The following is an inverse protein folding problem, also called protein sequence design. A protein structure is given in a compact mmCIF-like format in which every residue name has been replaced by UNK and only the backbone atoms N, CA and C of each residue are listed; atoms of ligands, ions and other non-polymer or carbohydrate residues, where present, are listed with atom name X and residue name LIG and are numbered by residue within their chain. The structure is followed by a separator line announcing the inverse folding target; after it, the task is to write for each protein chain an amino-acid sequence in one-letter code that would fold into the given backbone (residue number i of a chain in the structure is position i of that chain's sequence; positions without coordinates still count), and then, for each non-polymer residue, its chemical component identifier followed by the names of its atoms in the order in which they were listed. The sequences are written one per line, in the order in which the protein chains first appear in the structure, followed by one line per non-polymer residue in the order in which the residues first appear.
data_IF_159966898518
#
_entry.id   IF_159966898518
#
_cell.length_a   1.000
_cell.length_b   1.000
_cell.length_c   1.000
_cell.angle_alpha   90.00
_cell.angle_beta   90.00
_cell.angle_gamma   90.00
#
_symmetry.space_group_name_H-M   'P 1'
#
loop_
_entity.id
_entity.type
_entity.pdbx_description
1 polymer ?
#
# COMPACT_ATOMS: atom_id res chain seq x y z
N UNK A 1 40.05 -22.15 6.72
CA UNK A 1 38.67 -21.55 7.06
C UNK A 1 39.10 -19.80 6.26
N UNK A 2 38.55 -19.99 5.05
CA UNK A 2 38.34 -18.59 4.08
C UNK A 2 37.22 -17.71 4.88
N UNK A 3 37.76 -16.55 5.48
CA UNK A 3 37.12 -15.34 5.97
C UNK A 3 36.50 -14.78 5.00
N UNK A 4 34.76 -15.38 5.19
CA UNK A 4 34.21 -14.72 4.20
C UNK A 4 34.13 -13.50 4.29
N UNK A 5 34.75 -13.00 3.67
CA UNK A 5 34.54 -10.96 3.35
C UNK A 5 32.83 -11.30 2.15
N UNK A 6 32.28 -10.76 3.65
CA UNK A 6 31.05 -10.64 2.99
C UNK A 6 30.73 -9.36 2.19
N UNK A 7 30.42 -9.41 0.68
CA UNK A 7 30.30 -8.18 0.05
C UNK A 7 29.35 -7.17 0.33
N UNK A 8 29.40 -6.17 0.64
CA UNK A 8 28.75 -4.74 -0.05
C UNK A 8 27.47 -5.53 -1.04
N UNK A 9 25.74 -4.81 -0.79
CA UNK A 9 25.24 -5.55 -1.62
C UNK A 9 25.51 -4.61 -3.36
N UNK A 10 26.41 -3.63 -3.49
CA UNK A 10 26.32 -2.94 -4.58
C UNK A 10 27.17 -3.76 -5.14
N UNK A 11 28.34 -4.69 -4.74
CA UNK A 11 29.72 -5.30 -5.21
C UNK A 11 29.35 -6.83 -5.92
N UNK A 12 28.17 -7.16 -6.25
CA UNK A 12 27.19 -8.51 -6.51
C UNK A 12 26.86 -8.12 -7.50
N UNK A 13 26.34 -8.59 -8.51
CA UNK A 13 25.20 -8.72 -9.84
C UNK A 13 24.10 -8.75 -8.76
N UNK A 14 23.06 -8.62 -9.23
CA UNK A 14 21.61 -9.05 -8.68
C UNK A 14 20.97 -10.18 -9.68
N UNK A 15 21.00 -11.20 -8.04
CA UNK A 15 20.25 -12.23 -8.86
C UNK A 15 19.34 -12.48 -7.96
N UNK A 16 18.19 -13.68 -8.45
CA UNK A 16 17.18 -14.19 -7.81
C UNK A 16 17.26 -14.73 -6.69
N UNK A 17 18.18 -15.28 -6.10
CA UNK A 17 18.17 -15.51 -4.96
C UNK A 17 18.72 -14.40 -3.96
N UNK A 18 18.81 -13.41 -4.07
CA UNK A 18 18.28 -12.27 -3.56
C UNK A 18 17.13 -11.65 -2.99
N UNK A 19 15.95 -12.25 -3.26
CA UNK A 19 14.55 -12.42 -3.07
C UNK A 19 14.40 -13.11 -1.63
N UNK A 20 14.90 -13.86 -1.59
CA UNK A 20 15.21 -14.78 0.44
C UNK A 20 14.98 -13.75 1.22
N UNK A 21 15.60 -12.21 0.60
CA UNK A 21 15.82 -11.35 1.61
C UNK A 21 14.38 -10.26 1.87
N UNK A 22 13.46 -10.43 0.67
CA UNK A 22 12.04 -10.05 0.89
C UNK A 22 11.47 -11.01 2.20
N UNK A 23 11.72 -12.77 1.95
CA UNK A 23 11.24 -13.36 2.40
C UNK A 23 11.70 -13.61 3.80
N UNK A 24 12.89 -13.08 4.37
CA UNK A 24 13.15 -12.91 5.49
C UNK A 24 12.23 -12.15 6.75
N UNK A 25 11.68 -10.99 5.91
CA UNK A 25 10.67 -10.73 6.57
C UNK A 25 8.85 -10.72 6.19
N UNK A 26 8.28 -9.67 5.45
CA UNK A 26 6.61 -9.52 5.59
C UNK A 26 6.61 -10.33 4.12
N UNK A 27 7.66 -10.91 3.06
CA UNK A 27 7.32 -11.70 1.93
C UNK A 27 6.95 -12.93 2.34
N UNK A 28 6.29 -13.52 1.17
CA UNK A 28 5.42 -14.82 1.08
C UNK A 28 5.96 -15.60 -0.36
N UNK A 29 5.85 -16.37 -0.39
CA UNK A 29 6.05 -17.05 -1.49
C UNK A 29 5.05 -18.33 -1.44
N UNK A 30 4.47 -18.12 -2.92
CA UNK A 30 3.26 -19.22 -3.03
C UNK A 30 3.40 -19.87 -4.04
N UNK A 31 2.91 -21.57 -4.10
CA UNK A 31 3.55 -22.55 -5.28
C UNK A 31 2.65 -23.06 -5.92
N UNK A 32 1.88 -22.70 -7.23
CA UNK A 32 0.77 -22.96 -7.75
C UNK A 32 0.95 -24.34 -8.76
N UNK A 33 0.09 -25.14 -9.05
CA UNK A 33 -0.11 -26.00 -10.09
C UNK A 33 0.47 -27.05 -10.27
N UNK A 34 1.12 -28.21 -8.99
CA UNK A 34 1.47 -28.89 -8.81
C UNK A 34 3.24 -28.53 -8.55
N UNK A 35 3.67 -27.37 -8.39
CA UNK A 35 5.05 -26.87 -8.46
C UNK A 35 5.35 -26.30 -9.61
N UNK A 36 4.45 -26.16 -10.56
CA UNK A 36 5.13 -25.75 -12.04
C UNK A 36 5.40 -24.30 -12.16
N UNK A 37 4.63 -23.42 -11.08
CA UNK A 37 5.12 -21.51 -11.13
C UNK A 37 5.12 -21.49 -9.64
N UNK A 38 5.10 -20.58 -8.97
CA UNK A 38 5.47 -19.75 -7.84
C UNK A 38 5.81 -18.00 -8.00
N UNK A 39 4.93 -17.63 -7.01
CA UNK A 39 4.92 -15.92 -7.04
C UNK A 39 5.34 -15.55 -5.78
N UNK A 40 5.66 -14.33 -5.58
CA UNK A 40 6.17 -13.60 -4.44
C UNK A 40 4.96 -12.55 -3.99
N UNK A 41 4.74 -12.47 -2.88
CA UNK A 41 4.01 -11.73 -2.25
C UNK A 41 4.20 -10.82 -1.05
N UNK A 42 4.42 -9.18 -1.03
CA UNK A 42 5.00 -9.05 0.06
C UNK A 42 3.50 -7.51 0.61
N UNK A 43 2.94 -7.73 1.65
CA UNK A 43 2.19 -7.03 2.40
C UNK A 43 2.79 -5.96 2.84
N UNK A 44 2.90 -4.70 2.79
CA UNK A 44 2.80 -3.27 3.13
C UNK A 44 2.39 -2.78 4.34
N UNK A 45 2.96 -2.46 5.26
CA UNK A 45 2.13 -1.54 6.38
C UNK A 45 1.42 -2.02 7.42
N UNK A 46 1.35 -1.63 8.84
CA UNK A 46 0.55 -2.14 9.82
C UNK A 46 -0.61 -3.00 9.63
N UNK A 47 -0.40 -3.67 10.42
CA UNK A 47 -1.49 -4.96 10.02
C UNK A 47 -2.82 -3.50 11.15
N UNK A 48 -4.04 -4.03 10.30
CA UNK A 48 -4.90 -2.89 11.18
C UNK A 48 -5.45 -3.49 12.26
N UNK A 49 -5.35 -2.58 13.46
CA UNK A 49 -6.10 -3.25 14.58
C UNK A 49 -7.44 -3.59 14.00
N UNK A 50 -7.77 -4.39 15.14
CA UNK A 50 -9.17 -5.74 14.96
C UNK A 50 -10.28 -3.96 15.42
N UNK A 51 -11.10 -3.92 14.63
CA UNK A 51 -12.40 -3.05 14.83
C UNK A 51 -13.12 -3.51 16.33
N UNK A 52 -13.07 -2.54 17.57
CA UNK A 52 -13.77 -3.37 18.67
C UNK A 52 -15.15 -3.92 18.36
N UNK A 53 -14.84 -5.50 18.74
CA UNK A 53 -15.93 -5.83 18.84
C UNK A 53 -16.96 -5.22 19.50
N UNK A 54 -18.03 -4.50 19.45
CA UNK A 54 -19.31 -3.93 19.56
C UNK A 54 -19.88 -5.23 20.42
N UNK A 55 -19.56 -5.03 22.08
CA UNK A 55 -20.29 -5.72 22.88
C UNK A 55 -21.53 -5.43 22.81
N UNK A 56 -22.13 -7.13 22.27
CA UNK A 56 -23.34 -6.98 21.56
C UNK A 56 -24.34 -6.26 23.40
N UNK A 57 -24.76 -5.27 22.96
CA UNK A 57 -25.65 -4.84 24.11
C UNK A 57 -26.59 -6.12 24.69
N UNK A 58 -26.49 -6.76 25.71
CA UNK A 58 -26.97 -7.76 26.15
C UNK A 58 -28.50 -7.08 26.53
N UNK A 59 -29.36 -7.73 25.48
CA UNK A 59 -30.57 -7.56 25.32
C UNK A 59 -31.53 -7.71 26.32
N UNK A 60 -31.06 -7.36 27.37
CA UNK A 60 -31.92 -7.29 28.99
C UNK A 60 -33.19 -6.74 28.98
N UNK A 61 -34.31 -7.33 28.39
CA UNK A 61 -35.47 -7.27 28.77
C UNK A 61 -36.27 -6.57 29.70
N UNK A 62 -35.44 -4.97 29.21
CA UNK A 62 -36.42 -3.87 29.61
C UNK A 62 -37.60 -4.24 29.21
N UNK A 63 -39.03 -4.46 29.90
CA UNK A 63 -40.36 -4.34 30.14
C UNK A 63 -40.93 -2.79 29.73
N UNK A 64 -41.15 -2.83 28.95
CA UNK A 64 -41.85 -1.54 27.93
C UNK A 64 -41.87 -0.17 29.03
N UNK A 65 -41.45 0.72 30.08
CA UNK A 65 -42.69 1.51 30.65
C UNK A 65 -42.71 2.79 29.29
N UNK A 66 -44.19 2.87 28.78
CA UNK A 66 -44.52 3.66 27.85
C UNK A 66 -44.07 5.04 28.68
N UNK A 67 -43.02 5.49 28.48
CA UNK A 67 -42.72 7.02 28.86
C UNK A 67 -42.72 7.82 27.74
N UNK A 68 -43.33 8.41 26.64
CA UNK A 68 -42.89 9.01 25.73
C UNK A 68 -42.41 10.41 26.04
N UNK A 69 -40.76 10.55 25.84
CA UNK A 69 -39.99 11.57 26.11
C UNK A 69 -41.22 12.65 25.09
N UNK A 70 -41.26 13.94 25.58
CA UNK A 70 -41.31 15.03 24.89
C UNK A 70 -40.37 15.57 24.30
N UNK A 71 -40.62 16.07 22.90
CA UNK A 71 -39.51 16.03 22.05
C UNK A 71 -38.85 17.64 22.51
N UNK A 72 -37.46 17.57 22.40
CA UNK A 72 -36.36 18.47 22.76
C UNK A 72 -37.13 19.74 22.37
N UNK A 73 -36.74 20.93 23.16
CA UNK A 73 -37.10 22.23 22.16
C UNK A 73 -36.34 22.61 21.21
N UNK A 74 -36.35 22.62 19.79
CA UNK A 74 -35.19 22.55 18.51
C UNK A 74 -34.98 24.42 19.10
N UNK A 75 -33.21 24.08 19.25
CA UNK A 75 -33.06 25.17 19.17
C UNK A 75 -32.58 26.18 18.17
N UNK A 76 -34.04 27.27 18.02
CA UNK A 76 -33.99 28.77 17.81
C UNK A 76 -32.52 29.21 18.30
N UNK A 77 -31.58 29.28 17.56
CA UNK A 77 -30.71 29.89 16.91
C UNK A 77 -29.41 29.62 16.17
N UNK A 78 -29.64 28.92 15.35
CA UNK A 78 -28.52 28.86 14.38
C UNK A 78 -27.58 30.12 14.36
N UNK A 79 -26.22 30.27 14.36
CA UNK A 79 -25.71 31.35 14.37
C UNK A 79 -26.03 31.73 12.66
N UNK A 80 -26.16 33.15 12.39
CA UNK A 80 -26.26 33.00 11.16
C UNK A 80 -24.03 33.26 10.58
N UNK A 81 -24.84 32.37 9.43
CA UNK A 81 -23.58 31.76 8.45
C UNK A 81 -22.85 33.12 8.52
N UNK A 82 -21.29 33.57 9.02
CA UNK A 82 -20.65 34.94 8.23
C UNK A 82 -21.00 35.16 6.42
N UNK A 83 -20.83 36.14 6.73
CA UNK A 83 -20.82 36.63 4.99
C UNK A 83 -19.45 36.55 5.07
N UNK A 84 -18.89 35.76 3.87
CA UNK A 84 -17.55 35.48 3.98
C UNK A 84 -17.60 36.87 2.17
N UNK A 85 -16.60 37.43 2.43
CA UNK A 85 -16.37 38.72 1.71
C UNK A 85 -16.10 37.61 -0.10
N UNK A 86 -16.67 37.79 -0.86
CA UNK A 86 -16.31 37.53 -2.20
C UNK A 86 -15.19 37.70 -2.45
N UNK A 87 -14.44 38.57 -1.93
CA UNK A 87 -12.51 38.49 -2.34
C UNK A 87 -11.88 37.97 -1.77
N UNK A 88 -12.05 37.50 -0.16
CA UNK A 88 -11.51 36.15 0.38
C UNK A 88 -11.68 34.71 -0.42
N UNK A 89 -12.55 34.63 -1.28
CA UNK A 89 -12.36 33.65 -2.65
C UNK A 89 -11.97 33.78 -3.45
N UNK A 90 -11.04 34.67 -3.70
CA UNK A 90 -10.18 34.74 -5.38
C UNK A 90 -8.83 34.49 -4.98
N UNK A 91 -8.66 33.64 -4.58
CA UNK A 91 -7.35 32.14 -4.80
C UNK A 91 -8.19 30.74 -5.12
N UNK A 92 -9.59 30.54 -5.46
CA UNK A 92 -9.77 29.82 -6.33
C UNK A 92 -10.09 30.01 -7.62
N UNK A 93 -9.22 29.78 -8.40
CA UNK A 93 -9.09 29.82 -10.48
C UNK A 93 -10.36 29.00 -10.78
N UNK A 94 -11.18 29.45 -10.59
CA UNK A 94 -12.53 29.36 -10.70
C UNK A 94 -13.47 30.36 -11.39
N UNK A 95 -13.62 30.29 -12.92
CA UNK A 95 -14.84 31.24 -13.68
C UNK A 95 -16.20 31.50 -13.14
N UNK A 96 -16.41 33.04 -13.07
CA UNK A 96 -16.98 33.35 -12.10
C UNK A 96 -18.48 32.97 -13.06
N UNK A 97 -18.47 32.37 -14.17
CA UNK A 97 -19.84 32.23 -14.89
C UNK A 97 -20.13 30.42 -14.44
N UNK A 98 -19.24 29.97 -14.22
CA UNK A 98 -19.06 28.22 -13.64
C UNK A 98 -20.14 28.18 -12.07
N UNK A 99 -19.40 29.26 -11.76
CA UNK A 99 -19.80 29.45 -9.84
C UNK A 99 -21.77 30.30 -9.84
N UNK A 100 -21.81 30.94 -11.33
CA UNK A 100 -23.28 31.08 -11.47
C UNK A 100 -24.16 30.55 -11.99
N UNK A 101 -23.80 29.59 -12.76
CA UNK A 101 -24.09 28.62 -13.40
C UNK A 101 -24.42 27.17 -11.93
N UNK A 102 -23.75 27.26 -10.96
CA UNK A 102 -23.57 25.74 -9.95
C UNK A 102 -24.85 26.48 -9.00
N UNK A 103 -25.31 27.64 -8.76
CA UNK A 103 -25.59 28.51 -7.64
C UNK A 103 -27.62 28.67 -8.75
N UNK A 104 -27.65 28.47 -9.68
CA UNK A 104 -29.12 28.91 -10.07
C UNK A 104 -29.57 28.42 -10.69
N UNK A 105 -30.32 26.78 -10.35
CA UNK A 105 -31.13 25.86 -10.43
C UNK A 105 -32.29 26.48 -10.71
N UNK A 106 -33.46 26.02 -11.82
CA UNK A 106 -34.47 26.06 -11.95
C UNK A 106 -35.32 27.67 -12.26
N UNK A 107 -35.85 27.87 -13.75
CA UNK A 107 -37.41 28.12 -13.84
C UNK A 107 -37.30 29.92 -15.07
N UNK A 108 -37.92 29.16 -16.25
CA UNK A 108 -38.28 29.89 -17.49
C UNK A 108 -37.39 31.04 -18.65
N UNK A 109 -37.96 29.97 -19.21
CA UNK A 109 -38.19 30.49 -20.58
C UNK A 109 -38.74 31.73 -21.17
N UNK A 110 -38.84 33.04 -21.69
CA UNK A 110 -38.82 32.62 -23.02
C UNK A 110 -38.12 34.02 -23.99
N UNK A 111 -37.47 33.78 -25.42
CA UNK A 111 -37.78 35.05 -26.50
C UNK A 111 -37.15 36.12 -26.68
N UNK A 112 -36.26 35.99 -27.63
CA UNK A 112 -36.42 36.57 -28.64
C UNK A 112 -35.25 37.08 -29.84
N UNK A 113 -34.99 36.78 -30.68
CA UNK A 113 -34.66 37.73 -32.26
C UNK A 113 -33.33 38.00 -31.98
N UNK A 114 -32.84 37.47 -33.66
CA UNK A 114 -32.38 38.05 -34.54
C UNK A 114 -31.21 38.46 -34.28
N UNK A 115 -29.56 38.31 -35.35
CA UNK A 115 -30.01 37.90 -36.61
C UNK A 115 -28.78 37.81 -37.68
N UNK A 116 -28.57 37.21 -38.53
CA UNK A 116 -27.84 37.60 -39.57
C UNK A 116 -26.31 37.40 -39.60
N UNK A 117 -25.19 36.43 -39.83
CA UNK A 117 -25.23 36.49 -41.15
C UNK A 117 -23.77 36.60 -42.07
N UNK A 118 -22.88 35.35 -42.55
CA UNK A 118 -23.32 34.71 -43.86
C UNK A 118 -21.73 33.70 -43.69
N UNK A 119 -22.39 32.43 -43.67
CA UNK A 119 -22.42 31.57 -45.23
C UNK A 119 -21.40 31.72 -46.72
N UNK A 120 -20.63 30.74 -46.73
CA UNK A 120 -19.81 30.30 -47.75
C UNK A 120 -18.84 29.72 -47.61
N UNK A 121 -18.52 28.22 -47.67
CA UNK A 121 -19.31 27.10 -48.50
C UNK A 121 -19.14 25.68 -48.63
N UNK A 122 -19.91 25.30 -48.73
CA UNK A 122 -20.04 23.59 -49.03
C UNK A 122 -20.16 23.39 -50.44
N UNK A 123 -19.97 22.22 -50.93
CA UNK A 123 -20.83 21.21 -51.42
C UNK A 123 -19.56 19.80 -51.68
N UNK A 124 -19.55 18.59 -51.74
CA UNK A 124 -20.97 17.29 -51.26
C UNK A 124 -20.38 16.62 -51.72
N UNK A 125 -20.64 15.11 -51.07
CA UNK A 125 -22.08 14.29 -51.18
C UNK A 125 -20.85 12.83 -50.38
N UNK A 126 -21.68 11.56 -50.18
CA UNK A 126 -23.22 11.37 -49.83
C UNK A 126 -22.99 10.27 -48.68
N UNK A 127 -23.93 10.29 -47.74
CA UNK A 127 -25.43 9.90 -47.53
C UNK A 127 -25.14 8.42 -46.83
N UNK A 128 -26.14 8.20 -45.94
CA UNK A 128 -27.19 7.35 -45.54
C UNK A 128 -27.51 7.23 -44.00
N UNK A 129 -28.83 7.83 -43.82
CA UNK A 129 -29.01 7.16 -42.68
C UNK A 129 -30.86 7.27 -43.23
N UNK A 130 -32.19 6.43 -42.18
CA UNK A 130 -32.20 6.82 -40.85
C UNK A 130 -32.81 5.58 -40.30
N UNK A 131 -32.74 5.21 -39.04
CA UNK A 131 -33.55 5.39 -38.06
C UNK A 131 -34.72 4.08 -37.70
N UNK A 132 -34.73 3.17 -36.76
CA UNK A 132 -35.77 2.86 -35.46
C UNK A 132 -35.14 2.57 -34.06
N UNK A 133 -35.56 3.66 -33.05
CA UNK A 133 -35.07 3.32 -31.97
C UNK A 133 -36.28 2.29 -30.79
N UNK A 134 -35.86 1.25 -29.76
CA UNK A 134 -36.97 1.55 -28.65
C UNK A 134 -36.32 0.94 -27.31
N UNK A 135 -36.27 0.89 -26.41
CA UNK A 135 -35.86 0.51 -25.09
C UNK A 135 -34.57 0.37 -24.83
N UNK A 136 -35.10 1.20 -23.63
CA UNK A 136 -34.00 1.32 -21.99
C UNK A 136 -35.06 0.35 -21.72
N UNK A 137 -33.99 -0.32 -20.44
CA UNK A 137 -34.59 -0.02 -19.25
C UNK A 137 -33.15 0.08 -18.03
N UNK A 138 -33.14 1.07 -17.58
CA UNK A 138 -32.48 1.48 -16.58
C UNK A 138 -32.08 0.25 -15.84
N UNK A 139 -31.28 -0.05 -15.31
CA UNK A 139 -30.52 -0.42 -13.67
C UNK A 139 -29.22 0.67 -13.29
N UNK A 140 -29.80 1.74 -12.48
CA UNK A 140 -28.46 2.36 -12.24
C UNK A 140 -27.11 1.76 -11.91
N UNK A 141 -26.15 2.70 -12.38
CA UNK A 141 -24.85 2.79 -11.50
C UNK A 141 -25.11 3.76 -11.10
N UNK A 142 -25.25 3.99 -9.60
CA UNK A 142 -25.06 4.95 -8.88
C UNK A 142 -23.46 4.25 -8.34
N UNK A 143 -22.35 5.69 -9.08
CA UNK A 143 -21.11 5.75 -8.80
C UNK A 143 -21.41 6.30 -7.47
N UNK A 144 -21.04 6.00 -6.78
CA UNK A 144 -21.14 5.82 -5.09
C UNK A 144 -19.48 6.49 -5.20
N UNK A 145 -19.69 7.90 -5.71
CA UNK A 145 -19.16 9.28 -4.96
C UNK A 145 -18.75 9.37 -3.89
N UNK A 146 -18.23 9.65 -2.91
CA UNK A 146 -18.41 9.88 -1.60
C UNK A 146 -19.25 8.75 -0.32
N UNK A 147 -17.92 7.80 0.49
CA UNK A 147 -16.88 8.58 1.28
C UNK A 147 -15.75 7.42 1.01
N UNK A 148 -14.61 8.09 0.00
CA UNK A 148 -13.38 7.95 0.15
C UNK A 148 -12.85 8.88 1.17
N UNK A 149 -12.94 8.33 2.30
CA UNK A 149 -11.66 9.25 3.48
C UNK A 149 -10.51 8.07 2.83
N UNK A 150 -9.55 8.70 1.68
CA UNK A 150 -8.59 7.63 1.63
C UNK A 150 -7.28 8.04 2.76
N UNK A 151 -7.43 7.03 3.81
CA UNK A 151 -6.29 7.16 4.86
C UNK A 151 -5.19 7.63 4.19
N UNK A 152 -4.27 8.57 3.86
CA UNK A 152 -3.45 9.05 3.19
C UNK A 152 -2.39 7.62 3.46
N UNK A 153 -2.47 7.09 1.90
CA UNK A 153 -1.27 6.19 1.84
C UNK A 153 -0.09 6.67 2.37
N UNK A 154 0.53 5.89 3.54
CA UNK A 154 1.84 6.47 4.15
C UNK A 154 2.42 6.58 3.17
N UNK A 155 3.54 8.00 3.59
CA UNK A 155 4.70 7.97 2.26
C UNK A 155 5.69 7.45 2.36
N UNK A 156 6.11 6.77 3.69
CA UNK A 156 7.08 5.68 3.79
C UNK A 156 6.51 4.02 2.83
N UNK A 157 5.34 4.15 2.92
CA UNK A 157 4.61 2.50 2.77
C UNK A 157 4.68 2.82 0.84
N UNK A 158 4.36 4.07 0.35
CA UNK A 158 3.98 4.28 -0.74
C UNK A 158 5.53 4.61 -1.20
N UNK A 159 6.43 5.13 -1.07
CA UNK A 159 8.15 4.52 -1.04
C UNK A 159 8.18 3.08 -1.17
N UNK A 160 8.09 2.25 -0.20
CA UNK A 160 8.20 1.15 0.02
C UNK A 160 7.76 0.43 -1.05
N UNK A 161 6.60 0.19 -1.70
CA UNK A 161 5.86 -0.40 -2.81
C UNK A 161 6.63 0.45 -4.03
N UNK A 162 7.49 1.22 -4.21
CA UNK A 162 7.82 1.64 -5.30
C UNK A 162 9.22 1.42 -5.48
N UNK A 163 10.11 1.00 -4.37
CA UNK A 163 11.32 0.60 -4.21
C UNK A 163 11.06 -0.83 -4.29
N UNK A 164 10.84 -1.92 -3.96
CA UNK A 164 10.15 -3.01 -4.20
C UNK A 164 10.41 -3.55 -5.64
N UNK A 165 8.92 -2.74 -6.11
CA UNK A 165 8.63 -3.08 -7.90
C UNK A 165 9.89 -2.48 -8.48
N UNK A 166 10.76 -1.34 -8.70
CA UNK A 166 12.04 -1.60 -9.01
C UNK A 166 13.17 -1.98 -8.42
N UNK A 167 13.28 -2.62 -7.37
CA UNK A 167 14.47 -4.08 -7.07
C UNK A 167 13.73 -5.22 -7.39
N UNK A 168 12.81 -5.40 -7.93
CA UNK A 168 12.06 -6.63 -8.37
C UNK A 168 12.29 -6.45 -10.46
N UNK A 169 11.97 -5.79 -10.91
CA UNK A 169 12.23 -5.44 -12.21
C UNK A 169 13.57 -5.13 -12.18
N UNK A 170 14.69 -4.87 -11.66
CA UNK A 170 15.82 -4.96 -12.03
C UNK A 170 16.63 -6.21 -11.88
N UNK A 171 15.75 -7.57 -11.06
CA UNK A 171 16.30 -8.79 -11.27
C UNK A 171 15.31 -9.60 -12.62
N UNK A 172 14.68 -9.05 -13.17
CA UNK A 172 13.64 -9.38 -14.34
C UNK A 172 12.34 -10.17 -13.74
N UNK A 173 12.13 -9.56 -12.72
CA UNK A 173 10.87 -10.11 -11.80
C UNK A 173 9.74 -8.95 -11.81
N UNK A 174 9.34 -8.57 -12.97
CA UNK A 174 8.44 -7.45 -12.82
C UNK A 174 6.84 -7.77 -11.47
N UNK A 175 6.93 -6.60 -11.24
CA UNK A 175 5.64 -6.67 -9.80
C UNK A 175 4.41 -5.81 -10.28
N UNK A 176 2.98 -6.12 -9.79
CA UNK A 176 1.80 -5.68 -9.84
C UNK A 176 1.71 -5.09 -8.35
N UNK A 177 1.19 -4.01 -8.25
CA UNK A 177 0.48 -2.97 -6.79
C UNK A 177 -0.72 -3.71 -6.64
N UNK A 178 -1.37 -4.07 -5.94
CA UNK A 178 -2.68 -4.19 -5.19
C UNK A 178 -3.01 -3.79 -4.20
N UNK A 179 -4.44 -4.60 -3.66
CA UNK A 179 -4.35 -4.51 -1.91
C UNK A 179 -4.77 -5.84 -1.37
N UNK A 180 -4.00 -6.04 -0.35
CA UNK A 180 -4.20 -7.21 -0.11
C UNK A 180 -5.49 -7.39 1.31
N UNK A 181 -6.34 -8.38 1.47
CA UNK A 181 -7.75 -9.06 1.73
C UNK A 181 -7.79 -7.54 3.09
N UNK A 182 -6.92 -6.89 3.52
CA UNK A 182 -6.90 -6.32 4.57
C UNK A 182 -7.34 -4.46 4.50
N UNK A 183 -6.78 -4.21 2.87
CA UNK A 183 -7.06 -3.35 2.28
C UNK A 183 -5.08 -2.67 2.23
N UNK A 184 -4.50 -3.10 2.89
CA UNK A 184 -2.78 -2.37 2.58
C UNK A 184 -2.44 -3.15 1.69
N UNK A 185 -1.11 -1.80 1.12
CA UNK A 185 -0.09 -2.33 -0.22
C UNK A 185 0.09 -2.94 -0.38
N UNK A 186 -0.30 -4.41 -1.05
CA UNK A 186 0.34 -5.48 -1.41
C UNK A 186 1.50 -5.18 -2.84
N UNK A 187 2.57 -5.44 -2.74
CA UNK A 187 3.37 -6.14 -4.15
C UNK A 187 3.48 -7.63 -4.51
N UNK A 188 3.25 -7.85 -5.35
CA UNK A 188 3.46 -9.32 -6.32
C UNK A 188 3.83 -9.52 -7.14
N UNK A 189 3.74 -10.40 -7.66
CA UNK A 189 4.98 -10.72 -9.19
C UNK A 189 3.29 -11.59 -9.55
N UNK A 190 3.77 -11.91 -11.42
CA UNK A 190 3.00 -12.66 -11.38
C UNK A 190 3.88 -14.52 -10.80
N UNK A 191 2.73 -15.75 -11.44
CA UNK A 191 3.32 -17.13 -11.42
C UNK A 191 4.51 -17.22 -12.30
N UNK A 192 5.55 -17.67 -11.59
CA UNK A 192 6.40 -18.11 -12.99
C UNK A 192 7.30 -19.22 -12.23
N UNK A 193 7.82 -20.12 -13.31
CA UNK A 193 8.47 -20.69 -13.36
C UNK A 193 9.94 -20.80 -12.10
N UNK A 194 10.73 -20.22 -12.44
CA UNK A 194 11.82 -19.08 -12.13
C UNK A 194 11.83 -19.03 -10.32
N UNK A 195 10.72 -18.98 -10.52
CA UNK A 195 10.84 -18.51 -8.50
C UNK A 195 10.13 -19.74 -7.89
N UNK A 196 9.80 -21.12 -8.78
CA UNK A 196 9.61 -22.28 -8.11
C UNK A 196 10.76 -22.88 -7.17
N UNK A 197 12.46 -22.87 -7.48
CA UNK A 197 13.05 -23.36 -6.34
C UNK A 197 13.06 -22.58 -5.48
N UNK A 198 13.06 -20.98 -5.12
CA UNK A 198 13.37 -20.09 -4.21
C UNK A 198 11.74 -20.56 -3.06
N UNK A 199 10.62 -20.77 -3.94
CA UNK A 199 9.64 -20.49 -3.29
C UNK A 199 9.82 -22.37 -2.27
N UNK A 200 10.22 -23.06 -2.71
CA UNK A 200 10.17 -24.27 -2.34
C UNK A 200 11.16 -24.65 -1.04
N UNK A 201 12.36 -23.81 -1.31
CA UNK A 201 13.69 -23.54 -0.42
C UNK A 201 13.06 -22.85 1.07
N UNK A 202 11.99 -22.11 0.86
CA UNK A 202 11.32 -21.17 2.04
C UNK A 202 9.82 -22.06 2.61
N UNK A 203 9.24 -23.09 1.39
CA UNK A 203 7.87 -23.75 2.04
C UNK A 203 8.05 -24.75 2.80
N UNK A 204 7.49 -24.98 3.91
CA UNK A 204 7.61 -26.32 4.55
C UNK A 204 6.58 -27.28 4.03
N UNK A 205 5.97 -28.50 4.49
CA UNK A 205 4.80 -29.18 3.56
C UNK A 205 3.68 -28.38 4.49
N UNK A 206 2.58 -27.94 3.82
CA UNK A 206 1.67 -26.86 4.54
C UNK A 206 1.71 -25.94 3.87
N UNK A 207 2.79 -25.38 3.01
CA UNK A 207 2.41 -23.92 2.67
C UNK A 207 3.11 -22.86 3.77
N UNK A 208 3.70 -23.33 5.03
CA UNK A 208 4.23 -22.60 5.86
C UNK A 208 5.40 -22.43 5.72
N UNK A 209 5.76 -21.00 5.74
CA UNK A 209 6.72 -20.29 5.73
C UNK A 209 8.11 -20.73 6.53
N UNK A 210 9.17 -20.80 5.88
CA UNK A 210 10.66 -21.35 6.90
C UNK A 210 11.75 -20.71 5.76
N UNK A 211 13.06 -21.04 7.40
CA UNK A 211 14.01 -20.50 6.98
C UNK A 211 14.71 -21.59 6.07
N UNK A 212 15.38 -21.74 5.15
CA UNK A 212 16.22 -22.72 4.75
C UNK A 212 17.51 -23.50 5.55
N UNK A 213 17.91 -24.41 5.68
CA UNK A 213 19.16 -24.80 6.27
C UNK A 213 20.06 -24.58 5.11
N UNK A 214 21.60 -23.98 6.24
CA UNK A 214 22.85 -23.22 5.73
C UNK A 214 22.26 -22.05 5.45
N UNK A 215 21.35 -21.31 5.60
CA UNK A 215 20.89 -19.81 4.98
C UNK A 215 22.16 -18.66 5.37
N UNK A 216 22.39 -18.01 4.17
CA UNK A 216 23.47 -17.32 4.35
C UNK A 216 22.91 -15.67 4.66
N UNK A 217 22.89 -14.43 5.60
CA UNK A 217 22.49 -13.31 5.13
C UNK A 217 23.51 -12.50 4.76
N UNK A 218 23.77 -12.38 3.10
CA UNK A 218 24.86 -11.59 2.75
C UNK A 218 24.15 -9.74 2.55
N UNK A 219 24.62 -8.95 2.38
CA UNK A 219 24.71 -7.84 1.26
C UNK A 219 23.52 -7.37 0.60
N UNK A 220 23.45 -8.18 -0.47
CA UNK A 220 22.05 -8.02 -1.43
C UNK A 220 20.74 -8.65 -0.77
N UNK A 221 20.70 -9.48 0.18
CA UNK A 221 19.61 -10.13 0.65
C UNK A 221 18.95 -9.48 1.90
N UNK A 222 19.92 -8.79 2.87
CA UNK A 222 19.68 -7.60 3.96
C UNK A 222 18.96 -6.26 3.12
N UNK A 223 19.92 -6.02 2.19
CA UNK A 223 19.04 -4.86 1.64
C UNK A 223 17.76 -5.12 0.93
N UNK A 224 17.34 -5.87 0.70
CA UNK A 224 16.43 -6.05 0.11
C UNK A 224 15.13 -6.44 1.51
N UNK A 225 15.77 -7.11 2.75
CA UNK A 225 14.93 -6.80 3.74
C UNK A 225 14.81 -5.33 4.55
N UNK A 226 15.48 -4.31 4.08
CA UNK A 226 15.52 -3.46 4.91
C UNK A 226 14.74 -2.63 3.88
N UNK A 227 14.38 -2.82 2.56
CA UNK A 227 13.70 -2.06 1.57
C UNK A 227 11.97 -2.49 2.36
N UNK A 228 11.71 -3.45 2.54
CA UNK A 228 10.40 -4.47 2.46
C UNK A 228 10.64 -3.70 3.94
N UNK A 229 11.27 -4.02 5.61
CA UNK A 229 10.81 -3.66 6.41
C UNK A 229 12.02 -3.44 7.31
N UNK A 230 12.98 -2.80 6.75
CA UNK A 230 14.16 -1.94 8.05
C UNK A 230 13.38 -0.65 8.57
N UNK A 231 13.56 -0.27 10.09
CA UNK A 231 13.47 1.08 10.46
C UNK A 231 14.39 1.05 11.43
N UNK A 232 14.69 2.98 11.24
CA UNK A 232 15.12 3.38 12.66
C UNK A 232 14.28 3.48 13.71
N UNK A 233 14.67 2.48 14.78
CA UNK A 233 13.89 3.02 16.45
C UNK A 233 14.21 3.77 17.38
N UNK A 234 14.62 4.96 17.25
CA UNK A 234 15.19 5.49 18.63
C UNK A 234 17.25 5.09 18.35
N UNK A 235 17.70 4.46 19.14
CA UNK A 235 19.23 3.81 19.22
C UNK A 235 19.22 2.63 18.38
N UNK A 236 18.39 1.88 18.28
CA UNK A 236 18.68 0.66 17.54
C UNK A 236 17.73 0.77 15.90
N UNK A 237 18.41 -0.02 15.12
CA UNK A 237 17.42 -0.34 13.84
C UNK A 237 17.14 -1.81 13.54
N UNK A 238 15.55 -2.00 13.08
CA UNK A 238 14.73 -2.74 13.41
C UNK A 238 14.53 -3.60 12.05
N UNK A 239 14.42 -5.01 11.99
CA UNK A 239 14.14 -5.42 10.61
C UNK A 239 12.69 -6.16 11.12
N UNK A 240 11.72 -5.75 10.07
CA UNK A 240 10.18 -6.73 10.82
C UNK A 240 10.69 -7.98 10.06
N UNK A 241 9.82 -9.06 10.92
CA UNK A 241 9.43 -10.12 11.18
C UNK A 241 8.23 -10.60 10.92
N UNK A 242 7.85 -11.95 10.01
CA UNK A 242 7.00 -12.32 9.51
C UNK A 242 5.85 -13.03 11.11
N UNK A 243 4.45 -12.08 11.33
CA UNK A 243 4.14 -12.97 12.46
C UNK A 243 4.06 -14.57 12.16
N UNK A 244 3.52 -14.53 10.69
CA UNK A 244 2.42 -15.85 10.66
C UNK A 244 3.46 -16.89 10.41
N UNK A 245 5.07 -17.05 10.74
CA UNK A 245 5.62 -17.59 10.39
C UNK A 245 7.36 -18.08 12.37
N UNK A 246 6.87 -17.49 13.22
CA UNK A 246 7.29 -17.49 14.42
C UNK A 246 8.49 -18.27 14.49
N UNK A 247 8.51 -19.42 13.88
CA UNK A 247 9.55 -20.17 13.66
C UNK A 247 11.00 -19.96 13.39
N UNK A 248 10.79 -18.94 12.72
CA UNK A 248 11.49 -17.88 11.40
C UNK A 248 13.23 -17.30 12.76
N UNK A 249 12.35 -16.90 13.15
CA UNK A 249 13.47 -15.93 14.30
C UNK A 249 14.44 -16.59 14.97
N UNK A 250 14.85 -17.92 14.80
CA UNK A 250 16.21 -17.92 15.77
C UNK A 250 17.30 -18.63 14.41
N UNK A 251 16.88 -19.02 13.06
CA UNK A 251 17.43 -18.83 12.38
C UNK A 251 17.99 -17.74 11.88
N UNK A 252 16.93 -16.73 11.55
CA UNK A 252 17.41 -15.40 11.34
C UNK A 252 18.21 -14.83 12.21
N UNK A 253 18.31 -14.90 13.29
CA UNK A 253 19.19 -13.94 14.55
C UNK A 253 20.50 -14.69 14.44
N UNK A 254 20.31 -16.23 14.15
CA UNK A 254 21.57 -16.84 13.63
C UNK A 254 22.72 -16.33 12.73
N UNK A 255 21.94 -16.21 11.33
CA UNK A 255 22.62 -15.30 10.27
C UNK A 255 22.75 -14.06 10.62
N UNK A 256 22.12 -13.26 11.64
CA UNK A 256 22.46 -12.01 11.86
C UNK A 256 23.51 -11.83 12.29
N UNK A 257 24.05 -13.09 13.19
CA UNK A 257 25.29 -12.93 14.00
C UNK A 257 26.26 -13.17 13.21
N UNK A 258 26.51 -14.29 12.21
CA UNK A 258 27.55 -14.62 11.30
C UNK A 258 27.33 -13.18 10.69
N UNK A 259 26.73 -12.54 9.83
CA UNK A 259 26.75 -11.44 9.28
C UNK A 259 27.59 -10.44 10.15
N UNK A 260 27.94 -10.22 11.33
CA UNK A 260 28.36 -9.41 12.34
C UNK A 260 27.33 -8.35 12.78
N UNK A 261 25.85 -8.75 12.32
CA UNK A 261 25.12 -7.47 13.02
C UNK A 261 24.60 -7.78 14.81
N UNK A 262 25.12 -9.46 15.10
CA UNK A 262 24.49 -9.87 16.43
C UNK A 262 23.35 -9.32 16.79
N UNK A 263 22.02 -9.42 16.17
CA UNK A 263 20.61 -9.14 16.58
C UNK A 263 19.90 -9.37 17.87
N UNK A 264 18.85 -9.22 17.96
CA UNK A 264 17.91 -9.35 18.95
C UNK A 264 16.55 -9.77 18.77
N UNK A 265 15.53 -10.85 19.22
CA UNK A 265 14.48 -10.74 18.52
C UNK A 265 13.62 -9.75 19.76
N UNK A 266 13.10 -9.01 19.36
CA UNK A 266 12.13 -8.00 20.20
C UNK A 266 10.42 -7.97 19.47
N UNK A 267 9.86 -7.08 20.09
CA UNK A 267 8.10 -6.21 19.44
C UNK A 267 7.73 -7.54 20.22
N UNK A 268 6.04 -7.32 19.42
CA UNK A 268 4.75 -7.68 19.82
C UNK A 268 4.67 -9.04 18.81
N UNK A 269 3.45 -10.00 19.49
CA UNK A 269 3.42 -11.17 18.68
C UNK A 269 3.20 -10.80 16.98
N UNK A 270 2.55 -10.03 16.94
CA UNK A 270 1.51 -9.45 15.53
C UNK A 270 2.99 -8.29 15.00
N UNK A 271 4.21 -7.93 15.35
CA UNK A 271 5.17 -7.06 15.33
C UNK A 271 5.88 -7.10 15.30
N UNK A 272 6.57 -9.22 15.56
CA UNK A 272 7.98 -9.31 15.75
C UNK A 272 9.25 -8.29 14.59
N UNK A 273 10.11 -8.12 15.62
CA UNK A 273 11.52 -7.67 15.13
C UNK A 273 12.49 -8.56 15.22
N UNK A 274 13.36 -8.27 14.16
CA UNK A 274 15.15 -8.18 14.85
C UNK A 274 15.69 -6.87 15.12
N UNK A 275 16.32 -6.55 16.51
CA UNK A 275 16.55 -5.67 17.13
C UNK A 275 18.19 -5.47 16.84
N UNK A 276 18.76 -4.66 16.18
CA UNK A 276 20.07 -4.30 15.66
C UNK A 276 20.65 -2.93 16.68
N UNK A 277 21.15 -3.19 17.99
CA UNK A 277 22.20 -1.84 18.69
C UNK A 277 23.28 -1.83 18.61
N UNK A 278 23.48 -0.65 18.47
CA UNK A 278 24.69 -0.20 18.79
C UNK A 278 25.59 0.09 17.40
N UNK A 279 26.17 2.03 17.62
CA UNK A 279 27.60 2.27 16.69
C UNK A 279 27.94 0.92 15.42
N UNK A 280 29.04 -0.07 16.15
CA UNK A 280 29.71 -0.67 15.52
C UNK A 280 29.13 -1.58 14.44
N UNK A 281 27.72 -2.26 14.67
CA UNK A 281 27.09 -2.90 14.13
C UNK A 281 25.80 -2.45 13.07
N UNK A 282 25.63 -1.19 13.59
CA UNK A 282 24.72 0.04 12.40
C UNK A 282 25.99 0.61 11.48
N UNK A 283 27.12 0.47 11.54
CA UNK A 283 28.37 0.52 10.50
C UNK A 283 28.24 -0.14 9.57
N UNK A 284 28.64 -1.68 10.72
CA UNK A 284 28.37 -2.90 9.81
C UNK A 284 27.15 -3.23 8.69
N UNK A 285 25.91 -2.66 9.10
CA UNK A 285 24.75 -2.91 8.36
C UNK A 285 25.05 -2.06 7.25
N UNK A 286 25.35 -1.20 7.30
CA UNK A 286 25.56 0.04 6.83
C UNK A 286 26.70 -0.04 5.51
N UNK A 287 27.84 -1.24 5.75
CA UNK A 287 28.98 -1.45 4.81
C UNK A 287 28.05 -2.59 3.97
N UNK A 288 27.32 -3.41 4.54
CA UNK A 288 26.70 -5.08 3.97
C UNK A 288 25.36 -4.30 2.59
N UNK A 289 24.43 -3.29 3.27
CA UNK A 289 23.53 -2.60 2.52
C UNK A 289 24.25 -1.54 1.41
N UNK A 290 25.41 -1.20 1.40
CA UNK A 290 26.17 -0.50 0.74
C UNK A 290 25.35 1.33 0.37
N UNK A 291 25.59 1.83 -0.81
CA UNK A 291 25.24 3.38 -1.33
C UNK A 291 23.10 3.35 -0.85
N UNK A 292 22.94 3.96 -0.41
CA UNK A 292 21.16 4.70 0.18
C UNK A 292 20.41 4.23 -1.30
N UNK A 293 19.51 3.83 -2.01
CA UNK A 293 19.06 4.49 -2.88
C UNK A 293 18.58 6.27 -3.16
N UNK A 294 18.74 6.52 -4.13
CA UNK A 294 18.46 7.91 -4.57
C UNK A 294 17.53 8.92 -3.87
N UNK A 295 16.45 8.38 -3.77
CA UNK A 295 15.07 8.80 -3.63
C UNK A 295 14.08 7.89 -1.92
N UNK A 296 15.78 7.72 -1.11
CA UNK A 296 15.56 6.73 0.55
C UNK A 296 14.37 7.53 0.99
N UNK A 297 13.50 7.14 1.74
CA UNK A 297 12.60 7.96 2.40
C UNK A 297 13.47 7.52 3.97
N UNK A 298 12.90 8.90 4.93
CA UNK A 298 14.17 9.07 6.09
C UNK A 298 13.66 8.01 7.29
N UNK A 299 15.25 7.52 7.61
CA UNK A 299 14.72 6.70 8.51
C UNK A 299 14.78 5.21 8.29
N UNK A 300 14.84 4.88 6.64
CA UNK A 300 14.67 3.27 6.73
C UNK A 300 16.20 3.01 6.22
N UNK A 301 16.79 3.67 6.33
CA UNK A 301 18.85 3.39 5.62
C UNK A 301 19.42 3.69 7.26
N UNK A 302 20.14 2.95 7.81
CA UNK A 302 20.96 3.07 8.90
C UNK A 302 22.15 4.16 8.21
N UNK A 303 22.41 4.66 9.27
CA UNK A 303 23.26 6.28 9.42
C UNK A 303 24.55 6.04 9.29
#
# INVERSE_FOLDING_TARGET
MGQLSFWSADALPRALTDLEGLLCGPGRAEIFGRGSAARLTVVLGPEPEPEPEEEDEDDGDAEASDDTPEPDPVPDDLDPVPDIDPDELAHLDLDPHEIAALLGRAGGFPDTQRERGRRADIPEHAGVSPERACGDPGVGRQRSRIARTAEADHPLVTWRVRALCCALRARGVPAEVGRAEDGRPEVRTAFRADLVDLARAWTCGGGMKHVPDGFVLDGPRLRLWVLAAGALDGKAYTLGLDPDAPGSGDRLLTASRHAGLGATLAGAARTPVLRIVGRRRHGRLGELLGRPPRDLADGVWPV
#
